data_IF_727810034084
#
_entry.id   IF_727810034084
#
_cell.length_a   1.000
_cell.length_b   1.000
_cell.length_c   1.000
_cell.angle_alpha   90.00
_cell.angle_beta   90.00
_cell.angle_gamma   90.00
#
_symmetry.space_group_name_H-M   'P 1'
#
loop_
_entity.id
_entity.type
_entity.pdbx_description
1 polymer ?
#
# COMPACT_ATOMS: atom_id res chain seq x y z
N UNK A 1 73.51 25.57 62.72
CA UNK A 1 72.32 25.01 63.70
C UNK A 1 71.19 25.09 63.23
N UNK A 2 70.67 23.72 62.68
CA UNK A 2 69.01 23.96 61.91
C UNK A 2 68.01 23.54 62.90
N UNK A 3 66.95 24.53 62.98
CA UNK A 3 66.01 25.00 64.07
C UNK A 3 64.96 24.06 63.75
N UNK A 4 65.58 23.11 64.41
CA UNK A 4 64.30 21.83 64.99
C UNK A 4 63.08 22.00 64.96
N UNK A 5 62.88 23.48 65.52
CA UNK A 5 61.84 24.12 65.77
C UNK A 5 61.02 24.63 65.03
N UNK A 6 61.34 25.23 63.67
CA UNK A 6 60.97 25.24 62.54
C UNK A 6 59.94 24.52 61.72
N UNK A 7 60.69 23.30 62.04
CA UNK A 7 61.05 22.00 60.81
C UNK A 7 59.31 21.39 61.57
N UNK A 8 59.33 21.32 62.58
CA UNK A 8 58.36 20.86 63.37
C UNK A 8 56.95 21.79 63.26
N UNK A 9 56.95 22.92 63.51
CA UNK A 9 55.87 24.24 63.69
C UNK A 9 55.50 23.65 61.91
N UNK A 10 56.47 23.75 60.84
CA UNK A 10 56.23 23.91 58.88
C UNK A 10 54.93 22.20 59.18
N UNK A 11 55.65 21.18 59.62
CA UNK A 11 55.11 19.66 59.27
C UNK A 11 54.07 19.70 60.22
N UNK A 12 53.39 20.39 60.99
CA UNK A 12 51.89 20.63 61.90
C UNK A 12 51.15 21.34 61.55
N UNK A 13 51.72 22.38 60.64
CA UNK A 13 50.90 23.53 59.85
C UNK A 13 50.20 22.44 58.85
N UNK A 14 50.94 21.78 57.80
CA UNK A 14 50.78 21.31 56.55
C UNK A 14 49.95 19.96 57.12
N UNK A 15 49.97 19.47 58.20
CA UNK A 15 49.01 18.38 58.86
C UNK A 15 47.92 18.97 58.68
N UNK A 16 47.56 20.18 59.83
CA UNK A 16 46.50 20.63 60.50
C UNK A 16 45.59 21.30 59.04
N UNK A 17 46.51 21.63 57.49
CA UNK A 17 45.48 21.91 56.72
C UNK A 17 45.18 20.82 56.19
N UNK A 18 45.80 19.90 55.87
CA UNK A 18 45.50 18.47 55.24
C UNK A 18 44.33 17.45 56.07
N UNK A 19 43.92 18.29 57.70
CA UNK A 19 42.99 17.43 58.47
C UNK A 19 41.89 18.35 57.96
N UNK A 20 42.12 19.79 57.73
CA UNK A 20 41.21 20.45 57.37
C UNK A 20 40.59 20.16 56.12
N UNK A 21 41.23 19.81 55.20
CA UNK A 21 41.29 19.85 53.69
C UNK A 21 40.21 18.90 53.68
N UNK A 22 40.47 17.48 54.05
CA UNK A 22 40.06 16.45 54.01
C UNK A 22 38.75 16.73 55.00
N UNK A 23 38.43 17.46 56.41
CA UNK A 23 36.82 17.47 56.89
C UNK A 23 36.45 18.21 55.46
N UNK A 24 36.77 19.39 55.26
CA UNK A 24 36.08 20.01 54.10
C UNK A 24 35.61 19.06 52.95
N UNK A 25 36.73 18.10 52.39
CA UNK A 25 36.50 17.55 50.80
C UNK A 25 35.03 16.40 51.63
N UNK A 26 34.96 16.38 52.87
CA UNK A 26 34.10 15.07 53.05
C UNK A 26 32.87 15.66 53.51
N UNK A 27 32.96 16.97 54.19
CA UNK A 27 31.08 17.49 54.42
C UNK A 27 30.97 17.97 52.97
N UNK A 28 31.68 18.52 51.78
CA UNK A 28 31.22 18.88 50.92
C UNK A 28 30.71 17.50 50.16
N UNK A 29 31.31 16.30 49.71
CA UNK A 29 30.92 15.24 49.09
C UNK A 29 29.73 14.48 50.01
N UNK A 30 29.31 14.71 51.13
CA UNK A 30 27.96 14.70 51.49
C UNK A 30 26.78 15.12 51.34
N UNK A 31 26.80 16.25 51.33
CA UNK A 31 26.01 17.67 50.50
C UNK A 31 25.63 17.26 49.35
N UNK A 32 26.89 16.99 48.29
CA UNK A 32 27.07 16.59 46.61
C UNK A 32 26.58 15.04 46.47
N UNK A 33 26.61 14.09 47.33
CA UNK A 33 26.28 13.05 47.27
C UNK A 33 24.40 13.01 47.28
N UNK A 34 24.00 13.96 48.49
CA UNK A 34 22.72 13.56 48.33
C UNK A 34 21.58 14.56 47.68
N UNK A 35 22.39 15.85 47.00
CA UNK A 35 21.54 16.34 46.05
C UNK A 35 21.70 15.66 44.70
N UNK A 36 22.73 14.77 44.45
CA UNK A 36 22.75 14.23 42.80
C UNK A 36 21.85 13.11 43.20
N UNK A 37 21.73 12.53 43.90
CA UNK A 37 20.76 11.24 44.76
C UNK A 37 19.01 12.07 44.38
N UNK A 38 18.92 12.82 45.42
CA UNK A 38 17.95 13.73 45.06
C UNK A 38 17.23 14.25 43.42
N UNK A 39 18.37 14.56 43.01
CA UNK A 39 18.05 14.91 41.42
C UNK A 39 17.73 13.47 40.53
N UNK A 40 18.59 12.06 40.99
CA UNK A 40 18.01 11.02 40.14
C UNK A 40 16.79 10.70 40.41
N UNK A 41 16.20 10.73 41.49
CA UNK A 41 15.03 9.92 42.24
C UNK A 41 13.93 11.26 41.78
N UNK A 42 14.41 12.37 41.76
CA UNK A 42 13.03 12.92 41.15
C UNK A 42 13.18 13.24 39.39
N UNK A 43 14.09 12.66 39.04
CA UNK A 43 14.02 12.08 37.39
C UNK A 43 13.59 10.80 36.69
N UNK A 44 13.39 9.85 37.91
CA UNK A 44 13.55 8.64 38.08
C UNK A 44 12.07 8.54 38.17
N UNK A 45 11.15 9.54 38.84
CA UNK A 45 9.67 9.40 39.30
C UNK A 45 9.42 10.46 37.81
N UNK A 46 9.89 11.42 37.45
CA UNK A 46 9.33 12.44 36.38
C UNK A 46 9.17 10.97 35.09
N UNK A 47 10.08 10.03 34.91
CA UNK A 47 10.44 9.33 33.86
C UNK A 47 9.15 8.31 34.19
N UNK A 48 8.77 8.06 35.51
CA UNK A 48 7.49 7.19 35.63
C UNK A 48 6.60 7.49 35.60
N UNK A 49 6.32 8.82 35.73
CA UNK A 49 4.87 9.27 35.67
C UNK A 49 4.80 9.43 33.96
N UNK A 50 5.57 10.32 33.15
CA UNK A 50 5.69 9.92 31.75
C UNK A 50 5.46 8.81 31.13
N UNK A 51 5.87 7.51 31.76
CA UNK A 51 5.90 6.23 30.78
C UNK A 51 4.27 5.96 31.57
N UNK A 52 3.77 6.31 32.59
CA UNK A 52 2.32 5.63 33.03
C UNK A 52 1.43 6.67 32.35
N UNK A 53 1.42 7.90 32.18
CA UNK A 53 0.80 8.04 31.15
C UNK A 53 1.11 8.40 30.01
N UNK A 54 1.48 7.64 28.82
CA UNK A 54 1.88 7.22 27.67
C UNK A 54 1.33 5.79 27.78
N UNK A 55 1.30 5.19 28.82
CA UNK A 55 0.90 3.74 28.83
C UNK A 55 -0.43 4.00 28.67
N UNK A 56 -1.51 4.98 29.45
CA UNK A 56 -2.74 5.12 29.90
C UNK A 56 -3.27 5.80 28.48
N UNK A 57 -2.61 6.92 27.64
CA UNK A 57 -2.51 7.24 26.44
C UNK A 57 -2.96 6.20 25.20
N UNK A 58 -2.30 5.16 25.21
CA UNK A 58 -1.78 3.99 24.59
C UNK A 58 -3.19 3.11 24.65
N UNK A 59 -3.29 2.91 26.36
CA UNK A 59 -4.75 2.01 25.99
C UNK A 59 -6.21 2.26 25.86
N UNK A 60 -6.28 3.96 26.15
CA UNK A 60 -7.11 4.65 25.90
C UNK A 60 -7.12 4.98 24.22
N UNK A 61 -6.14 4.75 23.68
CA UNK A 61 -6.10 4.65 22.17
C UNK A 61 -6.61 3.34 21.34
N UNK A 62 -5.95 1.88 22.31
CA UNK A 62 -6.33 1.03 21.93
C UNK A 62 -7.67 0.98 22.02
N UNK A 63 -8.35 0.90 23.20
CA UNK A 63 -9.50 1.03 23.62
C UNK A 63 -10.96 1.45 22.38
N UNK A 64 -10.36 2.69 22.38
CA UNK A 64 -11.02 3.65 20.87
C UNK A 64 -10.77 2.94 19.63
N UNK A 65 -9.84 2.61 19.36
CA UNK A 65 -9.71 1.82 17.93
C UNK A 65 -10.29 0.41 18.02
N UNK A 66 -10.33 -0.34 19.25
CA UNK A 66 -11.68 -1.94 19.06
C UNK A 66 -12.90 -0.94 19.02
N UNK A 67 -13.12 0.02 19.87
CA UNK A 67 -14.55 0.31 19.16
C UNK A 67 -15.11 0.55 17.94
N UNK A 68 -13.94 1.21 17.57
CA UNK A 68 -14.60 1.90 16.07
C UNK A 68 -14.31 0.52 15.24
N UNK A 69 -13.28 -0.39 15.23
CA UNK A 69 -13.16 -1.52 14.51
C UNK A 69 -14.98 -2.54 14.47
N UNK A 70 -15.22 -2.68 16.08
CA UNK A 70 -16.77 -3.25 16.16
C UNK A 70 -17.75 -3.02 15.63
N UNK A 71 -17.90 -1.18 15.12
CA UNK A 71 -18.37 -0.53 14.99
C UNK A 71 -18.29 -1.20 13.43
N UNK A 72 -17.61 -0.65 12.95
CA UNK A 72 -16.96 -1.05 11.14
C UNK A 72 -17.53 -2.54 10.91
N UNK A 73 -17.28 -3.73 11.44
CA UNK A 73 -17.39 -5.11 11.50
C UNK A 73 -19.15 -5.21 12.11
N UNK A 74 -20.06 -4.26 12.70
CA UNK A 74 -21.01 -4.39 12.69
C UNK A 74 -21.95 -3.64 11.44
N UNK A 75 -21.19 -2.91 11.17
CA UNK A 75 -22.30 -1.72 10.00
C UNK A 75 -21.52 -2.77 8.64
N UNK A 76 -20.61 -3.12 8.55
CA UNK A 76 -19.97 -3.43 7.40
C UNK A 76 -21.14 -4.37 6.48
N UNK A 77 -21.72 -5.68 7.11
CA UNK A 77 -22.65 -6.31 6.04
C UNK A 77 -23.86 -5.56 5.33
N UNK A 78 -24.36 -4.64 6.05
CA UNK A 78 -25.59 -3.95 5.80
C UNK A 78 -24.81 -2.96 4.95
N UNK A 79 -23.88 -2.33 4.79
CA UNK A 79 -23.19 -1.47 3.86
C UNK A 79 -22.90 -2.07 2.74
N UNK A 80 -22.37 -3.28 2.33
CA UNK A 80 -22.39 -4.43 1.56
C UNK A 80 -23.33 -4.93 0.73
N UNK A 81 -24.27 -4.97 1.71
CA UNK A 81 -25.58 -5.61 1.18
C UNK A 81 -26.26 -5.15 -0.32
N UNK A 82 -25.95 -6.44 -1.35
CA UNK A 82 -26.53 -6.20 -2.97
C UNK A 82 -26.16 -4.55 -3.34
N UNK A 83 -24.99 -4.34 -2.96
CA UNK A 83 -24.58 -2.55 -3.51
C UNK A 83 -23.67 -3.09 -5.03
N UNK A 84 -23.29 -4.60 -5.04
CA UNK A 84 -22.65 -4.32 -6.97
C UNK A 84 -23.44 -5.95 -6.93
N UNK A 85 -24.70 -6.43 -6.54
CA UNK A 85 -25.53 -7.27 -7.28
C UNK A 85 -25.81 -6.96 -8.72
N UNK A 86 -25.94 -8.41 -9.52
CA UNK A 86 -25.93 -8.58 -10.83
C UNK A 86 -24.91 -7.50 -12.18
N UNK A 87 -23.74 -7.05 -11.18
CA UNK A 87 -22.63 -6.47 -11.91
C UNK A 87 -21.59 -7.54 -12.05
N UNK A 88 -20.87 -7.19 -12.69
CA UNK A 88 -19.49 -8.25 -13.13
C UNK A 88 -18.69 -7.55 -13.21
N UNK A 89 -17.64 -8.28 -13.21
CA UNK A 89 -16.25 -7.42 -12.83
C UNK A 89 -14.73 -8.35 -13.65
N UNK A 90 -13.31 -7.86 -13.75
CA UNK A 90 -12.60 -8.48 -14.19
C UNK A 90 -11.19 -8.19 -13.23
N UNK A 91 -10.59 -9.20 -12.90
CA UNK A 91 -9.67 -9.12 -12.06
C UNK A 91 -8.12 -9.43 -13.11
N UNK A 92 -7.72 -8.27 -12.74
CA UNK A 92 -6.02 -8.17 -13.75
C UNK A 92 -5.16 -7.92 -12.70
N UNK A 93 -4.20 -8.82 -12.89
CA UNK A 93 -3.17 -8.66 -12.37
C UNK A 93 -1.79 -8.30 -12.89
N UNK A 94 -0.77 -7.30 -12.71
CA UNK A 94 0.20 -6.78 -13.51
C UNK A 94 1.05 -7.53 -12.93
N UNK A 95 1.72 -8.69 -13.38
CA UNK A 95 2.34 -9.68 -13.02
C UNK A 95 1.87 -11.01 -12.05
N UNK A 96 2.66 -11.40 -11.29
CA UNK A 96 2.34 -12.76 -10.53
C UNK A 96 1.01 -12.79 -9.56
N UNK A 97 0.53 -13.93 -9.58
CA UNK A 97 -0.36 -13.67 -8.87
C UNK A 97 -0.95 -13.73 -7.16
N UNK A 98 -1.24 -12.50 -6.95
CA UNK A 98 -1.04 -12.39 -5.22
C UNK A 98 -2.46 -12.80 -4.60
N UNK A 99 -1.93 -13.82 -4.31
CA UNK A 99 -3.32 -14.45 -3.23
C UNK A 99 -3.99 -13.62 -2.43
N UNK A 100 -3.09 -13.17 -1.72
CA UNK A 100 -3.90 -12.10 -0.55
C UNK A 100 -4.84 -10.94 -1.40
N UNK A 101 -4.39 -10.74 -2.05
CA UNK A 101 -4.97 -9.41 -2.57
C UNK A 101 -6.67 -10.10 -3.77
N UNK A 102 -6.06 -11.58 -4.66
CA UNK A 102 -7.20 -11.98 -4.90
C UNK A 102 -8.62 -12.54 -3.92
N UNK A 103 -8.20 -13.10 -2.92
CA UNK A 103 -8.64 -13.66 -1.59
C UNK A 103 -9.56 -12.29 -1.08
N UNK A 104 -9.25 -10.94 -1.00
CA UNK A 104 -9.62 -9.95 -0.54
C UNK A 104 -11.02 -9.12 -1.57
N UNK A 105 -10.09 -9.57 -3.13
CA UNK A 105 -11.37 -9.10 -4.02
C UNK A 105 -12.59 -9.82 -4.29
N UNK A 106 -12.22 -11.21 -4.22
CA UNK A 106 -13.14 -12.46 -4.27
C UNK A 106 -14.40 -12.22 -3.43
N UNK A 107 -13.88 -12.04 -2.19
CA UNK A 107 -14.46 -11.39 -0.76
C UNK A 107 -15.37 -10.40 -0.56
N UNK A 108 -14.25 -9.38 -1.42
CA UNK A 108 -15.39 -8.02 -1.53
C UNK A 108 -16.34 -8.39 -2.45
N UNK A 109 -16.28 -8.99 -3.51
CA UNK A 109 -17.12 -8.96 -4.42
C UNK A 109 -18.64 -10.24 -4.31
N UNK A 110 -18.17 -11.30 -3.42
CA UNK A 110 -18.64 -11.90 -2.87
C UNK A 110 -20.19 -11.05 -1.90
N UNK A 111 -19.38 -10.38 -0.83
CA UNK A 111 -19.81 -10.00 0.50
C UNK A 111 -21.06 -8.96 -0.02
N UNK A 112 -20.81 -7.91 -1.12
CA UNK A 112 -21.16 -6.78 -1.76
C UNK A 112 -22.82 -7.64 -3.34
N UNK A 113 -22.66 -8.96 -3.41
CA UNK A 113 -23.39 -9.71 -4.33
C UNK A 113 -22.93 -9.65 -5.17
N UNK A 114 -21.67 -9.44 -5.78
CA UNK A 114 -21.52 -9.58 -8.13
C UNK A 114 -21.08 -11.22 -7.74
N UNK A 115 -20.57 -12.12 -6.97
CA UNK A 115 -19.84 -13.28 -7.07
C UNK A 115 -18.60 -13.01 -7.32
N UNK A 116 -18.25 -14.73 -7.52
CA UNK A 116 -16.37 -14.01 -8.09
C UNK A 116 -16.38 -13.65 -9.16
N UNK A 117 -15.05 -12.95 -9.72
CA UNK A 117 -14.58 -12.07 -10.56
C UNK A 117 -14.77 -13.12 -12.10
N UNK A 118 -15.95 -12.71 -13.10
CA UNK A 118 -15.92 -13.51 -14.26
C UNK A 118 -15.47 -13.79 -15.15
N UNK A 119 -13.86 -12.53 -14.68
CA UNK A 119 -12.93 -12.74 -15.72
C UNK A 119 -11.43 -12.85 -14.84
N UNK A 120 -10.49 -13.28 -15.12
CA UNK A 120 -9.40 -13.14 -14.59
C UNK A 120 -7.86 -13.26 -15.07
N UNK A 121 -6.78 -12.16 -15.03
CA UNK A 121 -5.67 -12.31 -15.99
C UNK A 121 -4.87 -12.31 -15.24
N UNK A 122 -3.59 -13.04 -15.00
CA UNK A 122 -2.26 -12.45 -14.51
C UNK A 122 -0.97 -12.11 -16.00
N UNK A 123 -0.69 -11.34 -16.04
CA UNK A 123 0.09 -10.95 -16.89
C UNK A 123 1.58 -11.75 -16.62
N UNK A 124 2.34 -12.19 -17.51
CA UNK A 124 3.53 -12.41 -17.55
C UNK A 124 4.20 -11.33 -17.88
N UNK A 125 5.38 -11.26 -16.76
CA UNK A 125 6.14 -9.89 -16.50
C UNK A 125 7.07 -9.74 -16.22
N UNK A 126 8.47 -8.96 -16.89
CA UNK A 126 8.46 -8.21 -17.63
C UNK A 126 8.31 -9.37 -19.23
N UNK A 127 7.87 -8.46 -20.27
CA UNK A 127 7.04 -8.93 -21.29
C UNK A 127 8.48 -9.72 -22.38
N UNK A 128 8.61 -10.69 -22.75
CA UNK A 128 10.16 -10.77 -23.86
C UNK A 128 9.78 -9.98 -25.00
N UNK A 129 10.49 -9.36 -25.52
CA UNK A 129 10.23 -7.81 -26.40
C UNK A 129 10.67 -8.65 -27.59
N UNK A 130 11.21 -9.17 -28.27
CA UNK A 130 12.15 -10.18 -29.23
C UNK A 130 10.99 -11.22 -29.68
N UNK A 131 10.37 -11.99 -28.95
CA UNK A 131 9.28 -12.85 -28.83
C UNK A 131 8.04 -11.71 -29.21
N UNK A 132 7.42 -10.77 -28.57
CA UNK A 132 6.27 -10.14 -29.22
C UNK A 132 6.60 -9.60 -30.17
N UNK A 133 7.41 -8.91 -30.73
CA UNK A 133 7.82 -8.35 -31.76
C UNK A 133 7.73 -9.51 -33.07
N UNK A 134 8.24 -10.65 -33.02
CA UNK A 134 8.34 -12.07 -33.50
C UNK A 134 6.70 -12.47 -34.48
N UNK A 135 5.91 -12.15 -32.72
CA UNK A 135 4.60 -12.54 -33.35
C UNK A 135 3.34 -11.46 -33.79
N UNK A 136 4.09 -10.50 -33.44
CA UNK A 136 3.20 -9.47 -34.10
C UNK A 136 3.55 -9.04 -35.65
N UNK A 137 4.51 -9.74 -36.58
CA UNK A 137 5.55 -9.00 -37.53
C UNK A 137 4.74 -10.73 -38.23
N UNK A 138 4.63 -11.84 -36.98
CA UNK A 138 3.52 -12.86 -38.52
C UNK A 138 2.52 -13.02 -38.47
N UNK A 139 1.83 -11.74 -37.85
CA UNK A 139 0.26 -11.59 -38.10
C UNK A 139 0.06 -10.31 -38.80
N UNK A 140 -0.63 -10.20 -40.25
CA UNK A 140 -0.95 -8.76 -40.90
C UNK A 140 -1.61 -7.68 -40.60
N UNK A 141 -2.38 -8.13 -39.47
CA UNK A 141 -3.37 -7.44 -38.50
C UNK A 141 -2.61 -6.73 -37.49
N UNK A 142 -1.53 -7.79 -36.42
CA UNK A 142 -0.58 -7.33 -35.91
C UNK A 142 0.36 -6.33 -36.13
N UNK A 143 0.74 -6.53 -37.44
CA UNK A 143 2.10 -5.86 -37.67
C UNK A 143 2.18 -4.25 -37.79
N UNK A 144 1.02 -3.29 -37.63
CA UNK A 144 1.14 -2.11 -37.11
C UNK A 144 2.05 -2.01 -36.12
N UNK A 145 1.66 -2.72 -34.57
CA UNK A 145 2.19 -2.47 -33.63
C UNK A 145 3.62 -2.61 -33.44
N UNK A 146 4.31 -3.87 -34.21
CA UNK A 146 5.77 -3.37 -34.63
C UNK A 146 6.25 -2.09 -35.25
N UNK A 147 5.75 -1.70 -36.28
CA UNK A 147 5.95 -0.47 -36.35
C UNK A 147 6.61 0.81 -35.29
N UNK A 148 6.12 0.42 -34.14
CA UNK A 148 5.97 1.41 -33.10
C UNK A 148 7.43 1.34 -32.38
N UNK A 149 7.85 0.18 -32.41
CA UNK A 149 9.11 -0.23 -32.00
C UNK A 149 8.75 -0.90 -30.41
N UNK A 150 9.62 -0.65 -29.34
CA UNK A 150 9.47 -0.76 -27.95
C UNK A 150 8.17 0.05 -27.62
N UNK A 151 7.64 0.77 -28.10
CA UNK A 151 6.62 1.32 -27.46
C UNK A 151 5.49 0.76 -27.76
N UNK A 152 5.27 -0.31 -26.92
CA UNK A 152 3.87 -1.14 -26.76
C UNK A 152 2.60 -0.42 -26.24
N UNK A 153 2.62 0.76 -26.38
CA UNK A 153 1.52 1.60 -25.19
C UNK A 153 0.37 1.47 -26.32
N UNK A 154 -0.13 1.29 -27.45
CA UNK A 154 -0.74 1.63 -27.98
C UNK A 154 -1.56 0.13 -28.07
N UNK A 155 -0.88 -1.08 -28.65
CA UNK A 155 -1.12 -2.73 -28.04
C UNK A 155 -1.87 -3.16 -26.75
N UNK A 156 -1.51 -2.58 -25.93
CA UNK A 156 -2.22 -2.23 -24.27
C UNK A 156 -3.05 -1.38 -24.39
N UNK A 157 -3.03 -0.15 -24.61
CA UNK A 157 -4.75 0.17 -24.79
C UNK A 157 -5.82 -0.99 -25.64
N UNK A 158 -5.67 -0.96 -26.92
CA UNK A 158 -6.17 -1.84 -27.16
C UNK A 158 -6.67 -3.25 -26.68
N UNK A 159 -5.69 -3.75 -26.21
CA UNK A 159 -5.36 -5.03 -25.35
C UNK A 159 -6.81 -4.74 -23.64
N UNK A 160 -6.27 -3.34 -23.45
CA UNK A 160 -7.45 -3.18 -22.22
C UNK A 160 -8.66 -3.12 -22.62
N UNK A 161 -9.46 -2.23 -23.69
CA UNK A 161 -10.51 -2.43 -23.94
C UNK A 161 -11.27 -3.44 -24.56
N UNK A 162 -10.27 -4.46 -25.01
CA UNK A 162 -10.91 -5.90 -25.34
C UNK A 162 -11.27 -6.81 -23.90
N UNK A 163 -10.20 -6.43 -22.74
CA UNK A 163 -10.42 -6.88 -21.79
C UNK A 163 -11.60 -6.50 -20.96
N UNK A 164 -12.19 -5.52 -21.31
CA UNK A 164 -13.70 -5.25 -20.75
C UNK A 164 -15.05 -5.64 -21.91
N UNK A 165 -14.79 -4.85 -22.76
CA UNK A 165 -15.72 -5.28 -23.70
C UNK A 165 -16.40 -6.57 -24.50
N UNK A 166 -16.04 -7.78 -24.04
CA UNK A 166 -16.43 -8.86 -24.13
C UNK A 166 -16.31 -9.47 -25.29
N UNK A 167 -16.94 -10.49 -25.57
CA UNK A 167 -17.38 -11.22 -26.97
C UNK A 167 -15.96 -11.54 -27.60
N UNK A 168 -15.93 -11.23 -28.65
CA UNK A 168 -13.93 -11.89 -29.48
C UNK A 168 -13.41 -10.71 -28.97
N UNK A 169 -11.83 -12.04 -28.73
CA UNK A 169 -10.80 -10.87 -28.09
C UNK A 169 -9.76 -11.66 -28.68
N UNK A 170 -9.84 -10.57 -30.41
CA UNK A 170 -8.68 -11.40 -31.24
C UNK A 170 -7.04 -10.95 -30.61
N UNK A 171 -7.36 -9.75 -30.18
CA UNK A 171 -5.41 -9.56 -29.61
C UNK A 171 -5.45 -10.56 -28.48
N UNK A 172 -6.20 -11.06 -27.32
CA UNK A 172 -5.82 -12.02 -26.30
C UNK A 172 -5.72 -13.13 -27.00
N UNK A 173 -6.57 -13.31 -27.97
CA UNK A 173 -6.40 -14.84 -28.52
C UNK A 173 -5.20 -15.07 -29.33
N UNK A 174 -4.85 -14.11 -30.03
CA UNK A 174 -3.13 -14.14 -30.41
C UNK A 174 -1.57 -14.28 -29.58
N UNK A 175 -2.22 -13.42 -28.66
CA UNK A 175 -1.00 -12.87 -27.87
C UNK A 175 -1.27 -14.13 -25.82
N UNK A 176 -1.77 -14.59 -26.08
CA UNK A 176 -2.14 -15.12 -24.75
C UNK A 176 -0.93 -16.31 -24.42
N UNK A 177 -0.68 -16.73 -25.29
CA UNK A 177 0.60 -17.52 -24.32
C UNK A 177 1.91 -17.02 -24.46
N UNK A 178 2.09 -15.80 -25.12
CA UNK A 178 3.33 -14.99 -24.62
C UNK A 178 3.23 -14.00 -23.18
N UNK A 179 1.87 -13.40 -23.25
CA UNK A 179 1.47 -12.14 -22.20
C UNK A 179 0.78 -12.77 -21.22
N UNK A 180 0.12 -13.73 -20.81
CA UNK A 180 -0.74 -14.46 -20.15
C UNK A 180 0.32 -15.71 -18.80
N UNK A 181 0.60 -15.47 -17.51
CA UNK A 181 0.75 -16.74 -16.74
C UNK A 181 -0.55 -17.60 -16.41
N UNK A 182 -1.82 -16.49 -16.13
CA UNK A 182 -2.98 -17.47 -15.48
C UNK A 182 -3.88 -16.56 -15.60
N UNK A 183 -4.91 -17.63 -16.57
CA UNK A 183 -6.12 -17.24 -17.23
C UNK A 183 -7.20 -18.02 -16.27
N UNK A 184 -8.36 -17.22 -15.56
CA UNK A 184 -9.63 -18.21 -15.62
C UNK A 184 -10.58 -17.26 -16.06
N UNK A 185 -11.99 -17.98 -15.63
CA UNK A 185 -13.09 -17.75 -16.39
C UNK A 185 -13.37 -17.58 -17.61
N UNK A 186 -14.40 -16.66 -18.25
CA UNK A 186 -14.46 -16.14 -19.39
C UNK A 186 -14.31 -15.03 -20.40
N UNK A 187 -14.34 -14.89 -21.46
CA UNK A 187 -14.00 -13.81 -21.95
C UNK A 187 -15.26 -12.98 -22.64
N UNK A 188 -16.19 -14.27 -23.13
CA UNK A 188 -17.69 -13.97 -23.75
C UNK A 188 -18.22 -12.59 -23.30
N UNK A 189 -18.45 -12.25 -21.84
CA UNK A 189 -19.18 -12.00 -20.81
C UNK A 189 -18.47 -10.87 -21.03
N UNK A 190 -18.97 -9.00 -21.04
CA UNK A 190 -18.94 -7.56 -20.78
C UNK A 190 -18.95 -7.92 -19.52
N UNK A 191 -18.43 -6.77 -19.00
CA UNK A 191 -18.02 -6.60 -17.60
C UNK A 191 -18.02 -4.91 -17.34
N UNK A 192 -19.12 -4.77 -15.99
CA UNK A 192 -19.16 -3.41 -15.71
C UNK A 192 -18.21 -2.99 -14.70
N UNK A 193 -16.51 -3.02 -14.97
CA UNK A 193 -15.70 -2.85 -14.41
C UNK A 193 -14.39 -4.01 -14.05
N UNK A 194 -13.17 -3.47 -13.91
CA UNK A 194 -12.19 -3.78 -13.58
C UNK A 194 -11.42 -3.24 -12.51
N UNK A 195 -10.78 -4.61 -11.73
CA UNK A 195 -10.26 -4.26 -10.47
C UNK A 195 -8.68 -5.08 -10.73
N UNK A 196 -7.49 -4.28 -10.75
CA UNK A 196 -6.26 -4.02 -11.15
C UNK A 196 -5.21 -3.96 -9.62
N UNK A 197 -4.79 -5.52 -10.09
CA UNK A 197 -3.42 -5.41 -8.65
C UNK A 197 -2.23 -5.74 -9.49
N UNK A 198 -1.25 -4.62 -9.49
CA UNK A 198 0.20 -4.36 -9.99
C UNK A 198 0.89 -5.41 -8.67
N UNK A 199 1.80 -6.34 -8.89
CA UNK A 199 2.63 -7.22 -8.02
C UNK A 199 3.70 -7.58 -8.90
N UNK A 200 4.05 -6.47 -10.03
CA UNK A 200 5.09 -6.41 -10.63
C UNK A 200 6.35 -5.35 -10.27
N UNK A 201 7.28 -5.36 -9.70
CA UNK A 201 8.26 -3.80 -9.87
C UNK A 201 9.53 -4.37 -10.33
N UNK A 202 9.74 -2.90 -11.32
CA UNK A 202 10.71 -2.90 -11.90
C UNK A 202 12.29 -3.25 -11.17
N UNK A 203 12.94 -4.00 -11.03
CA UNK A 203 14.35 -3.94 -10.52
C UNK A 203 15.00 -2.51 -11.05
N UNK A 204 15.71 -2.49 -10.29
CA UNK A 204 17.00 -1.09 -10.83
C UNK A 204 17.82 -2.08 -11.45
N UNK A 205 17.81 -1.43 -12.69
CA UNK A 205 19.24 -2.15 -13.61
C UNK A 205 20.40 -1.25 -14.38
N UNK A 206 21.64 -1.95 -14.44
CA UNK A 206 22.27 -0.71 -15.09
C UNK A 206 22.75 -1.42 -16.47
N UNK A 207 21.86 -2.80 -16.61
CA UNK A 207 22.21 -3.76 -18.26
C UNK A 207 21.27 -2.86 -18.87
N UNK A 208 22.19 -2.42 -20.05
CA UNK A 208 20.86 -1.93 -21.52
C UNK A 208 19.55 -2.63 -22.56
N UNK A 209 20.02 -3.92 -22.01
CA UNK A 209 18.79 -4.86 -22.60
C UNK A 209 17.77 -5.22 -21.85
N UNK A 210 18.26 -4.80 -20.52
CA UNK A 210 17.23 -5.43 -18.95
C UNK A 210 16.33 -3.71 -19.29
N UNK A 211 16.87 -2.59 -19.06
CA UNK A 211 16.24 -1.48 -19.51
C UNK A 211 15.44 -1.76 -20.31
N UNK A 212 15.94 -1.74 -21.31
CA UNK A 212 15.04 -1.88 -22.64
C UNK A 212 13.32 -2.71 -22.74
N UNK A 213 13.47 -3.75 -21.82
CA UNK A 213 12.58 -4.57 -21.79
C UNK A 213 11.75 -4.04 -20.62
N UNK A 214 12.45 -3.42 -19.42
CA UNK A 214 11.79 -2.82 -18.24
C UNK A 214 10.49 -1.83 -19.49
N UNK A 215 11.46 -1.10 -20.08
CA UNK A 215 10.53 0.62 -20.57
C UNK A 215 9.33 0.14 -21.61
N UNK A 216 9.74 -1.20 -22.30
CA UNK A 216 8.72 -1.86 -23.01
C UNK A 216 7.72 -2.74 -21.92
N UNK A 217 7.69 -3.17 -21.20
CA UNK A 217 6.65 -3.74 -20.13
C UNK A 217 5.94 -2.91 -19.79
N UNK A 218 6.57 -1.69 -19.34
CA UNK A 218 5.89 -0.41 -18.57
C UNK A 218 4.82 0.46 -19.48
N UNK A 219 5.48 0.55 -20.80
CA UNK A 219 4.48 1.04 -22.00
C UNK A 219 3.68 0.10 -22.42
N UNK A 220 3.62 -1.10 -22.32
CA UNK A 220 2.52 -2.11 -22.69
C UNK A 220 1.39 -2.24 -21.16
N UNK A 221 2.02 -1.92 -20.23
CA UNK A 221 1.26 -1.59 -18.73
C UNK A 221 0.42 -0.25 -19.05
N UNK A 222 1.13 0.68 -18.89
CA UNK A 222 0.25 1.92 -18.64
C UNK A 222 -0.57 2.10 -19.88
N UNK A 223 -0.21 1.45 -21.21
CA UNK A 223 -1.82 1.44 -22.34
C UNK A 223 -2.56 0.43 -21.88
N UNK A 224 -2.41 -0.90 -20.95
CA UNK A 224 -3.60 -1.08 -20.90
C UNK A 224 -4.56 -1.31 -19.65
N UNK A 225 -3.90 -0.39 -18.62
CA UNK A 225 -4.49 0.45 -17.61
C UNK A 225 -5.49 1.72 -18.53
N UNK A 226 -4.84 2.51 -19.36
CA UNK A 226 -5.58 3.49 -20.44
C UNK A 226 -6.48 2.95 -20.93
N UNK A 227 -6.33 1.86 -21.57
CA UNK A 227 -7.59 1.36 -22.76
C UNK A 227 -8.67 0.50 -21.58
N UNK A 228 -8.08 0.61 -20.07
CA UNK A 228 -9.43 -0.11 -19.00
C UNK A 228 -10.33 0.83 -19.10
N UNK A 229 -9.27 2.45 -18.83
CA UNK A 229 -10.23 3.50 -17.90
C UNK A 229 -10.66 4.00 -19.32
N UNK A 230 -10.29 3.86 -20.32
CA UNK A 230 -11.23 4.66 -21.59
C UNK A 230 -12.69 3.59 -21.99
N UNK A 231 -12.54 2.97 -21.57
CA UNK A 231 -14.40 2.13 -21.61
C UNK A 231 -15.35 2.85 -20.81
N UNK A 232 -15.27 3.90 -20.03
CA UNK A 232 -15.86 4.75 -19.15
C UNK A 232 -16.66 3.26 -17.93
N UNK A 233 -16.33 2.66 -17.21
CA UNK A 233 -16.69 1.56 -16.83
C UNK A 233 -15.71 1.73 -15.34
N UNK A 234 -16.02 1.53 -14.32
CA UNK A 234 -15.18 2.00 -12.98
C UNK A 234 -13.71 0.91 -12.78
N UNK A 235 -12.39 1.51 -13.02
CA UNK A 235 -11.79 0.96 -12.53
C UNK A 235 -10.76 1.27 -11.62
N UNK A 236 -10.69 -0.19 -10.96
CA UNK A 236 -9.53 0.59 -9.52
C UNK A 236 -8.59 -0.25 -9.32
N UNK A 237 -7.45 -0.02 -8.81
CA UNK A 237 -5.77 -0.65 -9.05
C UNK A 237 -6.66 -0.60 -6.89
N UNK A 238 -5.66 -1.65 -6.84
CA UNK A 238 -5.70 -2.29 -5.29
C UNK A 238 -4.44 -2.97 -5.01
N UNK A 239 -3.83 -2.45 -3.83
CA UNK A 239 -2.90 -3.40 -3.02
C UNK A 239 -3.51 -3.71 -1.84
N UNK A 240 -2.65 -4.48 -0.81
CA UNK A 240 -2.88 -4.69 0.39
C UNK A 240 -2.13 -3.70 1.60
N UNK A 241 -2.50 -3.80 2.81
CA UNK A 241 -1.84 -2.92 3.75
C UNK A 241 -0.21 -3.59 3.68
N UNK A 242 0.10 -4.39 3.70
CA UNK A 242 1.55 -4.63 3.99
C UNK A 242 2.41 -4.99 2.62
N UNK A 243 1.59 -4.34 1.30
CA UNK A 243 2.31 -3.98 0.01
C UNK A 243 3.66 -2.98 0.60
N UNK A 244 5.27 -3.54 0.13
CA UNK A 244 6.06 -3.14 0.39
C UNK A 244 6.20 -1.93 -1.16
N UNK A 245 6.30 -2.43 -2.20
CA UNK A 245 6.47 -1.75 -3.41
C UNK A 245 4.51 -1.66 -3.52
N UNK A 246 4.63 0.32 -3.49
CA UNK A 246 3.68 0.95 -4.04
C UNK A 246 3.00 1.17 -5.13
N UNK A 247 1.97 0.51 -5.96
CA UNK A 247 1.67 1.13 -6.98
C UNK A 247 0.46 2.49 -7.63
N UNK A 248 -0.04 3.07 -5.55
CA UNK A 248 -0.62 3.85 -5.98
C UNK A 248 -0.69 5.20 -6.66
N UNK A 249 0.78 5.65 -6.91
CA UNK A 249 1.11 6.82 -6.87
C UNK A 249 1.29 6.62 -9.21
N UNK A 250 1.28 5.49 -9.33
CA UNK A 250 1.12 5.18 -10.94
C UNK A 250 -0.47 4.77 -11.13
N UNK A 251 -1.16 4.60 -10.69
CA UNK A 251 -2.99 4.64 -10.14
C UNK A 251 -3.01 6.06 -10.79
N UNK A 252 -2.45 7.13 -9.29
CA UNK A 252 -3.18 8.80 -9.39
C UNK A 252 -2.35 9.17 -10.58
N UNK A 253 -1.40 8.87 -10.97
CA UNK A 253 -0.92 9.48 -12.29
C UNK A 253 -1.85 9.34 -13.82
N UNK A 254 -2.53 8.10 -13.79
CA UNK A 254 -3.33 7.80 -14.77
C UNK A 254 -5.08 8.13 -14.26
N UNK A 255 -5.19 8.84 -13.35
CA UNK A 255 -6.53 9.04 -12.73
C UNK A 255 -7.30 8.06 -12.63
N UNK A 256 -6.57 6.65 -12.15
CA UNK A 256 -7.31 5.70 -12.02
C UNK A 256 -7.46 5.44 -10.58
N UNK A 257 -8.93 5.61 -9.90
CA UNK A 257 -9.47 5.26 -8.45
C UNK A 257 -8.16 4.24 -8.01
N UNK A 258 -7.93 4.12 -6.70
CA UNK A 258 -6.92 3.18 -5.85
C UNK A 258 -7.68 3.36 -4.15
N UNK A 259 -7.35 1.68 -4.07
CA UNK A 259 -7.32 1.15 -2.73
C UNK A 259 -5.83 0.46 -2.01
N UNK A 260 -5.22 1.30 -0.94
CA UNK A 260 -3.83 0.79 -0.92
C UNK A 260 -3.96 -0.73 0.63
N UNK A 261 -5.20 -0.99 1.09
CA UNK A 261 -5.28 -1.46 2.19
C UNK A 261 -6.57 -2.80 1.96
N UNK A 262 -6.60 -3.31 0.50
CA UNK A 262 -7.78 -3.93 0.01
C UNK A 262 -8.32 -5.38 1.18
N UNK A 263 -6.94 -5.73 2.05
CA UNK A 263 -7.36 -6.78 2.53
C UNK A 263 -7.33 -6.60 3.94
N UNK A 264 -7.92 -5.29 4.23
CA UNK A 264 -8.78 -4.79 5.58
C UNK A 264 -10.57 -4.60 5.34
N UNK A 265 -11.50 -4.31 6.11
CA UNK A 265 -12.75 -4.34 5.85
C UNK A 265 -12.91 -3.62 5.44
N UNK A 266 -12.33 -2.18 6.21
CA UNK A 266 -12.24 -0.45 5.17
C UNK A 266 -11.52 -0.71 3.92
N UNK A 267 -10.93 -1.40 3.35
CA UNK A 267 -10.62 -1.51 1.96
C UNK A 267 -11.53 -1.82 0.91
N UNK A 268 -11.71 -3.19 2.02
CA UNK A 268 -13.42 -3.99 1.12
C UNK A 268 -14.19 -2.98 0.88
N UNK A 269 -14.67 -2.35 1.78
CA UNK A 269 -15.62 -1.35 1.67
C UNK A 269 -15.75 -0.09 0.38
N UNK A 270 -14.31 0.19 0.60
CA UNK A 270 -13.97 1.43 -0.20
C UNK A 270 -13.51 1.14 -1.84
N UNK A 271 -13.35 -0.49 -2.07
CA UNK A 271 -13.48 -0.95 -3.20
C UNK A 271 -14.74 -0.99 -3.68
N UNK A 272 -15.80 -1.77 -2.89
CA UNK A 272 -16.99 -1.80 -3.10
C UNK A 272 -17.91 -0.52 -3.37
N UNK A 273 -17.27 0.16 -2.96
CA UNK A 273 -18.04 1.53 -3.08
C UNK A 273 -17.49 2.04 -4.32
N UNK A 274 -16.45 1.99 -4.40
CA UNK A 274 -15.73 2.63 -6.07
C UNK A 274 -16.04 1.75 -6.94
N UNK A 275 -16.06 0.81 -7.32
CA UNK A 275 -17.13 -0.03 -8.52
C UNK A 275 -18.54 0.07 -8.17
N UNK A 276 -19.16 0.42 -7.27
CA UNK A 276 -20.60 0.91 -7.41
C UNK A 276 -20.57 2.31 -7.82
N UNK A 277 -19.69 3.06 -8.22
CA UNK A 277 -19.62 4.38 -8.91
C UNK A 277 -19.44 5.25 -7.90
N UNK A 278 -18.90 5.04 -6.24
CA UNK A 278 -18.43 6.38 -5.36
C UNK A 278 -17.59 7.38 -6.53
N UNK A 279 -17.27 8.57 -4.99
CA UNK A 279 -16.27 9.51 -5.63
C UNK A 279 -15.11 8.92 -5.70
N UNK A 280 -14.37 9.00 -7.47
CA UNK A 280 -13.25 8.37 -7.48
C UNK A 280 -12.07 9.47 -6.72
N UNK A 281 -11.04 8.26 -6.41
CA UNK A 281 -9.71 9.05 -5.53
C UNK A 281 -8.89 7.78 -5.07
N UNK A 282 -7.79 8.08 -4.06
CA UNK A 282 -7.18 7.49 -3.55
C UNK A 282 -7.53 7.24 -2.30
N UNK A 283 -8.31 5.85 -1.68
CA UNK A 283 -8.71 5.43 -0.46
C UNK A 283 -7.71 4.13 0.13
N UNK A 284 -7.56 4.93 1.78
CA UNK A 284 -6.76 3.38 2.12
C UNK A 284 -6.43 4.18 4.06
N UNK A 285 -4.95 3.57 4.03
CA UNK A 285 -3.94 3.74 5.75
C UNK A 285 -3.39 4.15 4.86
N UNK A 286 -2.05 3.82 4.26
CA UNK A 286 -0.86 4.71 3.61
C UNK A 286 -0.87 5.96 3.51
N UNK A 287 0.43 6.86 3.48
CA UNK A 287 0.70 7.86 3.30
C UNK A 287 -0.14 8.29 1.79
N UNK A 288 0.41 7.37 0.60
CA UNK A 288 -0.95 7.38 -0.57
C UNK A 288 -1.59 7.79 -0.63
N UNK A 289 -2.94 7.64 0.14
CA UNK A 289 -4.32 7.93 0.44
C UNK A 289 -4.63 9.10 0.77
N UNK A 290 -4.81 10.14 -0.06
CA UNK A 290 -5.13 11.31 -0.11
C UNK A 290 -6.27 11.81 -0.05
N UNK A 291 -7.20 10.71 -0.22
CA UNK A 291 -8.34 10.90 -0.07
C UNK A 291 -9.41 10.45 0.89
N UNK A 292 -8.36 9.79 1.91
CA UNK A 292 -9.15 9.09 3.11
C UNK A 292 -9.26 7.39 3.23
N UNK A 293 -9.82 7.00 4.06
CA UNK A 293 -10.06 5.88 4.57
C UNK A 293 -11.13 4.98 3.39
N UNK A 294 -12.22 6.06 3.09
CA UNK A 294 -12.91 5.35 2.69
C UNK A 294 -13.89 6.38 2.13
N UNK A 295 -14.35 6.29 0.42
CA UNK A 295 -15.46 7.02 0.02
C UNK A 295 -16.55 7.45 0.71
N UNK A 296 -17.03 8.68 0.24
CA UNK A 296 -18.13 9.57 0.92
C UNK A 296 -19.53 7.75 0.83
N UNK A 297 -20.00 7.61 1.58
CA UNK A 297 -21.01 7.02 1.71
C UNK A 297 -22.42 7.17 1.26
N UNK A 298 -22.44 7.21 0.32
CA UNK A 298 -24.12 7.15 -0.10
C UNK A 298 -25.25 6.72 -0.47
N UNK A 299 -26.50 7.02 0.13
CA UNK A 299 -27.66 5.80 -0.04
C UNK A 299 -27.35 6.25 -1.40
N UNK A 300 -28.34 4.61 -1.61
CA UNK A 300 -28.53 3.67 -2.54
C UNK A 300 -30.17 4.40 -2.90
N UNK A 301 -30.23 4.78 -4.09
CA UNK A 301 -31.43 5.57 -4.64
C UNK A 301 -32.29 4.53 -4.46
N UNK A 302 -33.62 4.28 -3.73
CA UNK A 302 -34.59 2.97 -3.69
C UNK A 302 -34.66 2.38 -5.16
N UNK A 303 -34.92 1.46 -5.94
CA UNK A 303 -34.98 0.83 -6.82
C UNK A 303 -36.11 1.90 -7.85
N UNK A 304 -36.40 2.28 -8.67
CA UNK A 304 -37.26 2.88 -9.56
C UNK A 304 -38.48 2.06 -9.34
N UNK A 305 -39.72 2.02 -9.13
CA UNK A 305 -41.11 0.97 -8.85
C UNK A 305 -41.41 1.40 -10.11
N UNK A 306 -41.18 1.26 -11.31
CA UNK A 306 -41.94 1.29 -12.13
C UNK A 306 -43.22 0.84 -12.24
N UNK A 307 -42.97 1.84 -12.94
CA UNK A 307 -45.13 2.59 -12.82
C UNK A 307 -45.72 1.42 -13.99
#
# INVERSE_FOLDING_TARGET
MFDLRYHVASLAAVFLALAVGILLGVAISGKVGDAEDSFRAAEVERLSDRLQEEQERAVAARQRGEAADELVERTYPVLMEDRLAERRFALVFLGPVSGRARSAVERTLSDAGSGDPVRMVALDVPVDVEELDEALLADEELAAYAEEGDDFSGLGDDLGEELVAGGETPLWSALSSLLVEERAGTSTLEVDGAIVVESWSAPPTEDVDEAERIRATRSLLDGLLRGLDNTGFPVVGVETATSDDSAIDDYHRLGISSVDNVDTIAGRLALALLLAGGQPGNYGVKDSASDGVVPPIESVPPPETGA
#
